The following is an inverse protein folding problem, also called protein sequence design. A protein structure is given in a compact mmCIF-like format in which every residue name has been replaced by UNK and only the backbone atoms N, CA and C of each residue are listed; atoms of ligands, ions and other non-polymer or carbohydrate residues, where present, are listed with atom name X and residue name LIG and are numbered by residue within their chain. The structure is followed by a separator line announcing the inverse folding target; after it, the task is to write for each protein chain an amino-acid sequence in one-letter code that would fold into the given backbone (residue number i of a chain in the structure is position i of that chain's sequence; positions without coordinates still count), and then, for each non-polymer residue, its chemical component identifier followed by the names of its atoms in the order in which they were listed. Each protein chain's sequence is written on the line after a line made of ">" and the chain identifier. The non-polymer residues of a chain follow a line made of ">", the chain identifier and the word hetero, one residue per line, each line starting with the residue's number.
data_IF_173029474761
#
_entry.id   IF_173029474761
#
_cell.length_a   1.000
_cell.length_b   1.000
_cell.length_c   1.000
_cell.angle_alpha   90.00
_cell.angle_beta   90.00
_cell.angle_gamma   90.00
#
_symmetry.space_group_name_H-M   'P 1'
#
loop_
_entity.id
_entity.type
_entity.pdbx_description
1 polymer ?
#
# COMPACT_ATOMS: atom_id res chain seq x y z
N UNK A 1 18.17 7.41 13.83
CA UNK A 1 16.26 6.80 13.72
C UNK A 1 16.06 7.16 13.14
N UNK A 2 15.70 6.23 11.51
CA UNK A 2 14.51 6.91 10.21
C UNK A 2 13.39 6.32 11.16
N UNK A 3 12.48 7.33 10.99
CA UNK A 3 11.02 7.65 11.62
C UNK A 3 10.62 5.51 10.69
N UNK A 4 10.05 5.39 12.04
CA UNK A 4 8.62 4.30 11.77
C UNK A 4 7.95 5.02 11.08
N UNK A 5 7.50 4.47 9.41
CA UNK A 5 6.08 4.85 9.36
C UNK A 5 5.11 4.25 9.85
N UNK A 6 3.68 4.51 10.26
CA UNK A 6 2.18 3.73 10.84
C UNK A 6 1.73 3.62 9.59
N UNK A 7 1.20 2.53 8.97
CA UNK A 7 1.06 2.12 7.89
C UNK A 7 -0.78 1.34 7.67
N UNK A 8 -1.37 1.49 9.35
CA UNK A 8 -2.10 1.26 9.71
C UNK A 8 -3.40 1.68 8.91
N UNK A 9 -3.41 3.06 8.93
CA UNK A 9 -4.40 3.70 7.82
C UNK A 9 -4.48 3.41 6.49
N UNK A 10 -3.30 3.30 5.72
CA UNK A 10 -2.83 2.54 4.63
C UNK A 10 -3.77 1.51 4.53
N UNK A 11 -3.91 0.34 5.74
CA UNK A 11 -4.23 -1.08 5.55
C UNK A 11 -5.64 -0.94 6.03
N UNK A 12 -6.45 -0.27 6.64
CA UNK A 12 -7.41 -0.08 6.70
C UNK A 12 -8.53 0.49 5.50
N UNK A 13 -7.25 1.83 4.64
CA UNK A 13 -8.25 1.99 3.71
C UNK A 13 -8.44 0.80 2.55
N UNK A 14 -7.27 -0.02 2.50
CA UNK A 14 -7.17 -1.47 1.75
C UNK A 14 -8.07 -1.96 1.92
N UNK A 15 -8.11 -2.41 3.33
CA UNK A 15 -9.55 -3.61 3.69
C UNK A 15 -10.78 -2.90 2.91
N UNK A 16 -10.57 -1.80 3.67
CA UNK A 16 -12.66 -0.76 3.12
C UNK A 16 -12.68 -0.87 1.67
N UNK A 17 -11.90 -0.99 0.80
CA UNK A 17 -11.53 -1.20 -0.66
C UNK A 17 -11.90 -1.88 -1.61
N UNK A 18 -10.96 -3.12 -1.16
CA UNK A 18 -10.97 -4.29 -1.90
C UNK A 18 -11.03 -5.69 -1.20
N UNK A 19 -11.71 -5.06 0.00
CA UNK A 19 -11.99 -6.70 0.99
C UNK A 19 -10.93 -7.14 1.70
N UNK A 20 -9.96 -7.29 1.08
CA UNK A 20 -8.59 -8.50 1.62
C UNK A 20 -7.41 -7.67 0.84
N UNK A 21 -6.27 -7.56 1.65
CA UNK A 21 -5.01 -7.43 1.10
C UNK A 21 -4.80 -7.95 0.04
N UNK A 22 -4.89 -9.14 -0.29
CA UNK A 22 -4.44 -10.19 -1.37
C UNK A 22 -5.31 -9.36 -2.72
N UNK A 23 -6.32 -9.07 -2.87
CA UNK A 23 -7.28 -8.50 -4.05
C UNK A 23 -5.93 -7.33 -4.29
N UNK A 24 -6.22 -6.31 -3.21
CA UNK A 24 -5.23 -5.20 -3.67
C UNK A 24 -3.96 -5.81 -4.36
N UNK A 25 -2.88 -6.51 -3.65
CA UNK A 25 -1.69 -7.07 -4.52
C UNK A 25 -1.98 -7.46 -5.72
N UNK A 26 -2.91 -8.39 -6.18
CA UNK A 26 -3.22 -8.31 -7.65
C UNK A 26 -3.55 -7.08 -8.56
N UNK A 27 -4.08 -6.52 -8.04
CA UNK A 27 -4.95 -5.28 -8.67
C UNK A 27 -3.11 -4.14 -8.88
N UNK A 28 -2.43 -4.44 -7.56
CA UNK A 28 -1.61 -3.75 -7.54
C UNK A 28 -0.13 -4.03 -8.23
N UNK A 29 -0.19 -5.59 -8.72
CA UNK A 29 0.81 -6.21 -9.82
C UNK A 29 1.75 -6.42 -8.62
N UNK A 30 1.91 -6.91 -7.30
CA UNK A 30 2.89 -7.65 -6.55
C UNK A 30 2.31 -8.36 -5.89
N UNK A 31 3.13 -9.47 -5.33
CA UNK A 31 3.42 -10.19 -4.15
C UNK A 31 2.51 -9.55 -2.87
N UNK A 32 1.83 -10.58 -1.94
CA UNK A 32 1.47 -10.31 -1.01
C UNK A 32 2.90 -10.10 0.38
N UNK A 33 4.12 -10.82 0.04
CA UNK A 33 5.41 -10.86 0.44
C UNK A 33 5.95 -9.06 0.39
N UNK A 34 6.09 -8.86 -0.63
CA UNK A 34 6.62 -7.29 -1.22
C UNK A 34 5.50 -6.12 -0.63
N UNK A 35 4.35 -6.20 -0.71
CA UNK A 35 3.92 -5.21 0.17
C UNK A 35 4.09 -5.43 2.03
N UNK A 36 3.94 -6.54 2.18
CA UNK A 36 4.33 -6.88 3.98
C UNK A 36 5.60 -6.17 4.09
N UNK A 37 6.22 -6.05 3.41
CA UNK A 37 7.86 -5.72 3.22
C UNK A 37 8.02 -4.24 3.53
N UNK A 38 7.24 -3.89 2.60
CA UNK A 38 6.76 -2.16 2.35
C UNK A 38 6.14 -1.53 3.17
N UNK A 39 4.63 -2.55 3.76
CA UNK A 39 4.08 -1.99 5.03
C UNK A 39 4.61 -1.84 6.55
N UNK A 40 5.99 -2.63 6.48
CA UNK A 40 6.88 -3.13 7.73
C UNK A 40 8.13 -2.46 8.02
N UNK A 41 8.01 -0.84 6.82
CA UNK A 41 9.10 -0.21 7.11
C UNK A 41 10.53 -0.93 5.94
N UNK A 42 10.65 -1.79 5.68
CA UNK A 42 11.75 -2.54 5.11
C UNK A 42 12.18 -2.88 3.68
N UNK A 43 10.91 -1.84 3.23
CA UNK A 43 10.71 -1.73 1.42
C UNK A 43 10.17 0.21 1.51
N UNK A 44 10.38 0.95 0.83
CA UNK A 44 9.94 1.94 0.48
C UNK A 44 9.08 1.76 -0.51
N UNK A 45 8.01 2.71 -1.13
CA UNK A 45 7.08 2.81 -1.91
C UNK A 45 8.04 3.72 -3.11
N UNK A 46 8.03 3.16 -4.33
CA UNK A 46 8.54 3.98 -5.15
C UNK A 46 7.15 5.11 -5.83
N UNK A 47 7.82 6.43 -5.94
CA UNK A 47 6.78 7.43 -6.54
C UNK A 47 5.46 6.81 -7.60
N UNK A 48 6.24 6.19 -8.44
CA UNK A 48 5.57 5.02 -9.68
C UNK A 48 3.93 4.03 -8.93
N UNK A 49 4.43 3.73 -7.74
CA UNK A 49 4.00 2.73 -6.95
C UNK A 49 2.72 3.32 -6.16
N UNK A 50 3.24 4.84 -5.51
CA UNK A 50 2.54 5.85 -4.56
C UNK A 50 1.62 6.31 -5.52
N UNK A 51 1.44 6.57 -6.87
CA UNK A 51 0.88 7.10 -7.74
C UNK A 51 -0.21 5.90 -8.22
N UNK A 52 -0.02 4.25 -8.65
CA UNK A 52 -0.93 3.43 -8.54
C UNK A 52 -1.60 3.13 -7.14
N UNK A 53 -1.20 2.72 -6.16
CA UNK A 53 -1.73 2.96 -5.05
C UNK A 53 -3.09 3.77 -5.11
N UNK A 54 -2.64 5.06 -4.98
CA UNK A 54 -3.28 6.24 -4.64
C UNK A 54 -4.79 5.85 -5.95
N UNK A 55 -4.32 5.59 -7.38
CA UNK A 55 -5.42 5.30 -7.93
C UNK A 55 -6.15 4.48 -7.67
N UNK A 56 -5.71 3.40 -7.55
CA UNK A 56 -6.40 1.87 -7.08
C UNK A 56 -7.40 2.39 -5.56
N UNK A 57 -6.85 3.50 -4.54
CA UNK A 57 -7.58 3.25 -3.39
C UNK A 57 -8.45 4.72 -3.59
N UNK A 58 -8.45 5.03 -4.47
CA UNK A 58 -9.24 6.73 -4.91
C UNK A 58 -8.89 7.44 -3.81
N UNK A 59 -7.84 7.99 -3.35
CA UNK A 59 -7.00 8.71 -2.79
C UNK A 59 -6.46 10.02 -3.84
N UNK A 60 -7.58 11.05 -3.68
CA UNK A 60 -6.79 12.62 -4.24
C UNK A 60 -5.75 12.71 -4.68
N UNK A 61 -5.24 12.42 -5.76
CA UNK A 61 -3.83 13.34 -5.81
C UNK A 61 -4.03 14.57 -5.75
N UNK A 62 -3.10 15.83 -4.98
CA UNK A 62 -2.98 17.47 -5.20
C UNK A 62 -2.13 18.12 -5.93
#
# INVERSE_FOLDING_TARGET
>A
MNPEFDYSKLNEKIIRTFLTRTAFCEAFGVSTSNLSLKMNNKHYFTQPQIAKACSLLKIPQS
#
